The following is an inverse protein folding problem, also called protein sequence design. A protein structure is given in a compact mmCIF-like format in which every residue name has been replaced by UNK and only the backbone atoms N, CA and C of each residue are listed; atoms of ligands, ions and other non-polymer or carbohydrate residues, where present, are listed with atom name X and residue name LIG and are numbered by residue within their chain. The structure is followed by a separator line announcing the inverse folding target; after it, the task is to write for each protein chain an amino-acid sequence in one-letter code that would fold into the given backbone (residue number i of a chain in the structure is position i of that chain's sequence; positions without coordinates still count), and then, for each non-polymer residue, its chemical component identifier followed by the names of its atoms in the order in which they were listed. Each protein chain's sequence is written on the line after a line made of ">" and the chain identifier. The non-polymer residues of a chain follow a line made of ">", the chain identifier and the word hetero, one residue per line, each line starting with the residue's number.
data_IF_383658578261
#
_entry.id   IF_383658578261
#
_cell.length_a   1.000
_cell.length_b   1.000
_cell.length_c   1.000
_cell.angle_alpha   90.00
_cell.angle_beta   90.00
_cell.angle_gamma   90.00
#
_symmetry.space_group_name_H-M   'P 1'
#
loop_
_entity.id
_entity.type
_entity.pdbx_description
1 polymer ?
#
# COMPACT_ATOMS: atom_id res chain seq x y z
N UNK A 1 -27.30 -6.42 -26.06
CA UNK A 1 -27.36 -7.31 -24.80
C UNK A 1 -26.28 -7.36 -24.35
N UNK A 2 -25.67 -6.42 -23.42
CA UNK A 2 -23.93 -6.90 -23.26
C UNK A 2 -24.57 -7.57 -21.62
N UNK A 3 -23.89 -8.64 -22.00
CA UNK A 3 -23.61 -9.47 -20.63
C UNK A 3 -22.86 -8.70 -19.88
N UNK A 4 -23.36 -8.02 -18.83
CA UNK A 4 -22.17 -7.64 -17.75
C UNK A 4 -21.54 -8.78 -17.14
N UNK A 5 -20.67 -9.45 -17.23
CA UNK A 5 -19.68 -10.24 -16.25
C UNK A 5 -19.39 -10.01 -14.92
N UNK A 6 -20.91 -9.92 -13.96
CA UNK A 6 -19.99 -9.53 -12.76
C UNK A 6 -18.94 -10.62 -12.27
N UNK A 7 -17.82 -10.28 -11.92
CA UNK A 7 -16.50 -11.27 -11.41
C UNK A 7 -16.99 -11.04 -10.07
N UNK A 8 -17.39 -12.66 -9.09
CA UNK A 8 -17.96 -12.64 -8.28
C UNK A 8 -16.91 -12.37 -7.16
N UNK A 9 -16.90 -11.18 -6.22
CA UNK A 9 -16.41 -10.60 -4.93
C UNK A 9 -17.08 -11.81 -4.32
N UNK A 10 -16.06 -12.97 -4.22
CA UNK A 10 -15.81 -14.33 -3.64
C UNK A 10 -15.27 -13.83 -2.20
N UNK A 11 -16.06 -13.46 -0.68
CA UNK A 11 -15.42 -13.96 0.25
C UNK A 11 -16.37 -14.69 0.96
N UNK A 12 -15.13 -16.09 1.22
CA UNK A 12 -15.31 -17.00 1.92
C UNK A 12 -13.66 -17.71 2.52
N UNK A 13 -13.31 -16.99 3.59
CA UNK A 13 -12.49 -17.32 3.97
C UNK A 13 -11.03 -16.47 3.10
N UNK A 14 -10.16 -15.73 3.98
CA UNK A 14 -8.88 -15.49 3.69
C UNK A 14 -8.11 -16.60 2.37
N UNK A 15 -8.57 -16.65 1.34
CA UNK A 15 -8.00 -17.87 0.27
C UNK A 15 -6.52 -18.27 1.02
N UNK A 16 -5.72 -19.58 0.86
CA UNK A 16 -5.01 -19.75 1.37
C UNK A 16 -3.62 -19.06 0.47
N UNK A 17 -3.74 -18.01 0.13
CA UNK A 17 -2.76 -17.30 -0.70
C UNK A 17 -2.64 -15.65 -0.07
N UNK A 18 -3.45 -15.22 0.58
CA UNK A 18 -3.50 -14.11 1.57
C UNK A 18 -2.16 -14.28 2.20
N UNK A 19 -1.29 -13.63 1.91
CA UNK A 19 -0.07 -13.27 2.22
C UNK A 19 0.21 -12.94 3.65
N UNK A 20 0.80 -13.35 4.76
CA UNK A 20 0.47 -13.12 5.97
C UNK A 20 0.49 -11.79 6.26
N UNK A 21 -0.67 -10.75 6.70
CA UNK A 21 -0.54 -9.40 6.31
C UNK A 21 0.63 -8.82 7.23
N UNK A 22 1.26 -9.14 8.19
CA UNK A 22 2.22 -9.11 9.24
C UNK A 22 3.31 -9.88 9.21
N UNK A 23 4.79 -8.76 9.45
CA UNK A 23 5.54 -9.61 9.21
C UNK A 23 6.66 -10.16 10.93
N UNK A 24 5.71 -11.23 11.30
CA UNK A 24 6.04 -11.35 12.57
C UNK A 24 7.49 -11.92 12.92
N UNK A 25 8.04 -12.30 12.21
CA UNK A 25 9.33 -12.44 12.25
C UNK A 25 10.41 -11.16 12.31
N UNK A 26 10.00 -10.17 12.49
CA UNK A 26 10.14 -8.35 12.04
C UNK A 26 9.96 -7.68 13.29
N UNK A 27 10.65 -7.97 14.26
CA UNK A 27 10.16 -6.62 15.27
C UNK A 27 10.86 -5.12 14.87
N UNK A 28 9.95 -4.44 15.05
CA UNK A 28 10.57 -2.58 14.90
C UNK A 28 9.97 -2.34 16.06
N UNK A 29 10.76 -1.22 16.73
CA UNK A 29 10.22 0.29 17.72
C UNK A 29 11.03 1.28 16.71
N UNK A 30 9.95 2.38 17.65
CA UNK A 30 10.58 3.53 16.47
C UNK A 30 9.89 4.49 18.07
N UNK A 31 11.15 5.26 18.14
CA UNK A 31 11.56 5.57 19.79
C UNK A 31 11.38 5.30 21.18
N UNK A 32 11.41 4.04 21.20
CA UNK A 32 11.77 2.61 21.88
C UNK A 32 9.97 1.91 21.91
N UNK A 33 9.30 2.49 20.84
CA UNK A 33 7.51 2.16 20.93
C UNK A 33 7.31 0.93 20.04
N UNK A 34 7.40 -0.33 20.42
CA UNK A 34 7.01 -1.28 18.87
C UNK A 34 5.67 -0.90 18.38
N UNK A 35 6.02 -1.04 17.59
CA UNK A 35 5.27 -0.68 16.45
C UNK A 35 4.44 -2.41 15.27
N UNK A 36 3.79 -2.30 14.98
CA UNK A 36 3.01 -3.19 14.00
C UNK A 36 3.48 -3.42 12.25
N UNK A 37 4.87 -4.32 12.37
CA UNK A 37 5.02 -4.70 10.77
C UNK A 37 4.09 -5.26 10.05
N UNK A 38 4.00 -4.55 8.61
CA UNK A 38 3.20 -4.94 7.56
C UNK A 38 4.25 -5.86 6.96
N UNK A 39 3.32 -6.33 5.97
CA UNK A 39 4.08 -7.19 4.99
C UNK A 39 3.70 -7.53 3.86
N UNK A 40 4.30 -6.98 2.37
CA UNK A 40 3.95 -7.07 1.59
C UNK A 40 4.44 -8.14 0.60
N UNK A 41 3.91 -8.81 -0.67
CA UNK A 41 4.42 -9.45 -1.33
C UNK A 41 5.12 -9.06 -2.84
N UNK A 42 6.24 -9.57 -2.82
CA UNK A 42 6.94 -8.81 -3.96
C UNK A 42 7.88 -9.35 -4.80
N UNK A 43 7.90 -9.43 -5.80
CA UNK A 43 8.57 -10.19 -7.37
C UNK A 43 10.60 -10.12 -6.38
N UNK A 44 10.34 -11.83 -6.39
CA UNK A 44 11.94 -12.00 -6.11
C UNK A 44 12.79 -12.59 -7.04
N UNK A 45 12.07 -11.91 -8.56
CA UNK A 45 12.88 -12.18 -9.80
C UNK A 45 12.37 -10.47 -10.60
N UNK A 46 13.94 -10.34 -11.05
CA UNK A 46 13.93 -8.91 -11.33
C UNK A 46 13.34 -8.72 -13.09
N UNK A 47 12.66 -9.53 -13.79
CA UNK A 47 11.98 -9.87 -14.86
C UNK A 47 10.91 -10.79 -14.96
N UNK A 48 9.77 -9.79 -15.52
CA UNK A 48 8.55 -9.86 -15.65
C UNK A 48 7.64 -10.49 -17.13
N UNK A 49 7.70 -11.67 -17.49
CA UNK A 49 7.11 -12.12 -19.07
C UNK A 49 6.29 -11.01 -18.98
N UNK A 50 5.96 -10.09 -19.61
CA UNK A 50 4.96 -9.24 -20.47
C UNK A 50 4.32 -9.56 -21.05
N UNK A 51 4.63 -10.82 -22.67
CA UNK A 51 3.70 -11.66 -23.15
C UNK A 51 3.62 -12.65 -23.58
N UNK A 52 2.89 -13.53 -23.37
CA UNK A 52 1.85 -13.77 -23.14
C UNK A 52 2.15 -14.04 -21.46
N UNK A 53 1.53 -12.39 -20.49
CA UNK A 53 2.15 -12.62 -19.43
C UNK A 53 0.88 -13.16 -18.62
N UNK A 54 1.38 -14.21 -17.90
CA UNK A 54 0.40 -14.66 -16.90
C UNK A 54 0.81 -14.45 -15.67
N UNK A 55 0.11 -14.30 -14.28
CA UNK A 55 0.03 -14.09 -13.21
C UNK A 55 1.86 -14.56 -12.53
N UNK A 56 2.35 -14.10 -11.89
CA UNK A 56 3.45 -14.72 -11.16
C UNK A 56 2.89 -15.94 -10.54
N UNK A 57 4.14 -17.04 -10.37
CA UNK A 57 4.20 -18.10 -9.70
C UNK A 57 4.20 -17.71 -8.33
N UNK A 58 3.63 -18.12 -7.05
CA UNK A 58 4.01 -17.67 -5.74
C UNK A 58 5.53 -18.36 -5.91
N UNK A 59 5.79 -19.00 -6.50
CA UNK A 59 7.25 -19.49 -5.99
C UNK A 59 8.69 -18.45 -6.43
N UNK A 60 8.25 -17.77 -7.38
CA UNK A 60 9.30 -16.45 -7.64
C UNK A 60 8.90 -15.16 -6.89
N UNK A 61 7.76 -15.00 -5.91
CA UNK A 61 8.02 -13.80 -4.86
C UNK A 61 8.46 -14.27 -3.54
N UNK A 62 8.55 -13.10 -3.27
CA UNK A 62 8.82 -13.39 -1.73
C UNK A 62 8.39 -12.38 -0.81
N UNK A 63 8.36 -12.34 0.77
CA UNK A 63 7.63 -11.18 1.23
C UNK A 63 8.87 -10.48 2.06
N UNK A 64 8.30 -8.88 1.48
CA UNK A 64 9.23 -7.70 2.14
C UNK A 64 7.86 -7.36 3.42
N UNK A 65 9.14 -6.54 4.18
CA UNK A 65 8.35 -5.89 5.50
C UNK A 65 7.98 -4.58 5.26
N UNK A 66 7.05 -3.65 5.90
CA UNK A 66 7.27 -2.13 6.00
C UNK A 66 6.28 -1.68 7.25
N UNK A 67 6.69 -0.26 7.63
CA UNK A 67 6.03 0.24 8.70
C UNK A 67 5.82 1.31 8.09
N UNK A 68 4.11 1.92 8.52
CA UNK A 68 3.72 3.16 8.37
C UNK A 68 3.72 3.88 9.82
N UNK A 69 4.10 5.07 9.75
CA UNK A 69 3.79 6.10 10.97
C UNK A 69 3.92 7.70 10.74
N UNK A 70 3.54 8.22 11.30
CA UNK A 70 3.16 9.75 11.41
C UNK A 70 3.95 10.22 12.57
N UNK A 71 4.67 11.05 12.73
CA UNK A 71 5.57 12.11 13.65
C UNK A 71 6.09 13.32 13.37
N UNK A 72 6.40 14.08 14.00
CA UNK A 72 6.87 15.94 13.69
C UNK A 72 8.01 15.92 13.81
N UNK A 73 8.91 14.91 15.03
CA UNK A 73 10.47 14.82 15.33
C UNK A 73 11.56 13.57 15.11
N UNK A 74 12.52 13.62 14.56
CA UNK A 74 13.31 12.75 14.45
C UNK A 74 12.78 11.23 14.73
N UNK A 75 12.99 10.47 14.21
CA UNK A 75 12.47 9.21 14.88
C UNK A 75 13.61 7.88 14.80
N UNK A 76 14.12 7.85 16.33
CA UNK A 76 14.97 6.46 15.97
C UNK A 76 14.50 5.42 16.02
N UNK A 77 14.84 4.33 14.71
CA UNK A 77 14.60 3.32 14.46
C UNK A 77 15.31 1.88 14.91
N UNK A 78 14.70 0.61 15.94
CA UNK A 78 15.50 0.11 16.06
C UNK A 78 14.62 -1.38 15.02
N UNK A 79 15.58 -2.19 14.65
CA UNK A 79 14.76 -3.30 14.21
C UNK A 79 15.88 -4.72 14.99
N UNK A 80 14.77 -5.94 15.01
CA UNK A 80 15.30 -7.07 15.40
C UNK A 80 14.56 -7.97 14.24
N UNK A 81 15.30 -9.14 14.12
CA UNK A 81 14.40 -10.38 13.30
C UNK A 81 15.59 -10.95 12.29
N UNK A 82 16.94 -11.26 12.79
CA UNK A 82 17.91 -12.19 12.00
C UNK A 82 18.27 -11.44 10.33
N UNK A 83 18.39 -10.19 10.52
CA UNK A 83 18.74 -9.49 9.20
C UNK A 83 20.14 -9.31 9.44
N UNK A 84 20.98 -9.43 8.17
CA UNK A 84 22.09 -9.15 8.22
C UNK A 84 22.58 -7.82 7.85
N UNK A 85 22.86 -6.99 9.51
CA UNK A 85 23.15 -5.65 9.85
C UNK A 85 24.32 -5.21 9.16
N UNK A 86 25.51 -6.13 9.13
CA UNK A 86 26.31 -6.03 8.56
C UNK A 86 26.47 -5.11 7.07
N UNK A 87 26.00 -5.65 6.31
CA UNK A 87 25.60 -5.04 4.92
C UNK A 87 24.24 -4.02 4.65
N UNK A 88 24.15 -3.50 5.81
CA UNK A 88 22.64 -3.05 5.70
C UNK A 88 22.94 -1.33 5.44
N UNK A 89 21.94 -1.00 4.36
CA UNK A 89 21.73 0.34 3.78
C UNK A 89 20.13 0.83 4.08
N UNK A 90 20.51 1.99 4.41
CA UNK A 90 19.27 2.99 3.90
C UNK A 90 18.89 3.75 2.62
N UNK A 91 18.04 3.60 2.05
CA UNK A 91 17.90 4.61 0.85
C UNK A 91 16.47 5.54 1.03
N UNK A 92 16.53 6.60 0.09
CA UNK A 92 17.72 6.64 -0.85
C UNK A 92 18.81 7.76 0.11
N UNK A 93 19.91 7.07 -0.90
CA UNK A 93 21.20 7.63 -0.33
C UNK A 93 21.78 8.64 -0.18
N UNK A 94 20.59 10.01 -0.89
CA UNK A 94 20.52 10.79 -0.66
C UNK A 94 20.15 11.92 0.84
N UNK A 95 19.97 10.96 1.03
CA UNK A 95 19.61 11.08 2.83
C UNK A 95 20.48 10.93 3.72
N UNK A 96 21.61 10.11 3.38
CA UNK A 96 22.88 10.25 3.76
C UNK A 96 22.53 9.46 5.71
N UNK A 97 21.62 8.97 5.78
CA UNK A 97 21.37 7.66 7.14
C UNK A 97 22.23 6.35 7.00
N UNK A 98 22.76 6.57 8.04
CA UNK A 98 24.20 5.25 8.20
C UNK A 98 23.29 4.68 9.21
N UNK A 99 23.07 2.91 8.89
CA UNK A 99 22.58 2.11 9.62
C UNK A 99 23.91 1.43 10.57
N UNK A 100 23.41 1.02 12.19
CA UNK A 100 24.36 0.66 12.72
C UNK A 100 24.18 -0.86 13.03
N UNK A 101 25.08 -1.49 13.01
CA UNK A 101 24.36 -2.73 13.72
C UNK A 101 25.20 -2.91 14.94
N UNK A 102 24.14 -3.07 15.96
CA UNK A 102 24.35 -2.50 17.75
C UNK A 102 24.72 -4.03 18.46
N UNK A 103 23.89 -4.98 17.71
CA UNK A 103 23.52 -6.57 18.15
C UNK A 103 24.22 -7.49 17.26
N UNK A 104 24.02 -8.37 17.75
CA UNK A 104 24.24 -9.77 16.35
C UNK A 104 22.78 -9.97 15.35
N UNK A 105 21.52 -9.30 15.48
CA UNK A 105 20.66 -9.45 15.04
C UNK A 105 19.78 -8.09 15.47
N UNK A 106 20.03 -6.92 15.72
CA UNK A 106 20.10 -5.52 16.04
C UNK A 106 20.39 -4.42 14.99
N UNK A 107 19.68 -3.51 14.37
CA UNK A 107 19.85 -2.76 13.44
C UNK A 107 19.98 -1.47 14.07
N UNK A 108 20.21 -0.74 13.86
CA UNK A 108 19.36 0.76 14.45
C UNK A 108 19.89 2.15 14.01
N UNK A 109 19.21 3.15 13.37
CA UNK A 109 19.44 4.19 12.81
C UNK A 109 18.49 5.59 13.13
N UNK A 110 18.54 6.69 12.57
CA UNK A 110 17.93 7.81 12.59
C UNK A 110 17.48 8.22 11.56
N UNK A 111 16.03 8.25 11.65
CA UNK A 111 15.08 9.09 10.37
C UNK A 111 15.09 10.65 10.79
N UNK A 112 15.42 11.39 10.46
CA UNK A 112 15.31 13.09 10.66
C UNK A 112 14.36 13.83 10.16
N UNK A 113 13.39 13.16 9.07
CA UNK A 113 12.21 13.93 8.09
C UNK A 113 11.26 13.15 7.81
N UNK A 114 10.36 13.18 7.88
CA UNK A 114 9.26 12.68 6.92
C UNK A 114 9.57 12.19 5.42
N UNK A 115 9.34 10.95 5.03
CA UNK A 115 9.80 10.25 4.00
C UNK A 115 9.58 8.96 3.72
N UNK A 116 10.20 8.43 2.66
CA UNK A 116 10.21 7.05 2.34
C UNK A 116 11.29 6.49 1.98
N UNK A 117 11.88 5.56 3.13
CA UNK A 117 12.65 5.34 2.87
C UNK A 117 12.96 3.42 2.94
N UNK A 118 14.37 2.47 2.71
CA UNK A 118 13.96 1.15 2.23
C UNK A 118 15.86 1.08 2.94
N UNK A 119 14.99 0.19 4.28
CA UNK A 119 16.41 -0.56 4.24
C UNK A 119 17.11 -1.97 3.50
N UNK A 120 17.66 -2.23 3.21
CA UNK A 120 18.52 -3.19 2.42
C UNK A 120 19.71 -3.54 3.01
N UNK A 121 19.99 -4.90 2.96
CA UNK A 121 20.40 -5.87 3.95
C UNK A 121 21.41 -6.61 2.95
N UNK A 122 22.19 -6.03 2.39
CA UNK A 122 23.00 -6.54 1.40
C UNK A 122 22.92 -6.39 -0.46
N UNK A 123 21.35 -6.52 -0.31
CA UNK A 123 20.85 -6.64 -1.92
C UNK A 123 19.07 -6.35 -1.39
N UNK A 124 18.29 -5.89 -2.45
CA UNK A 124 17.04 -5.37 -2.33
C UNK A 124 16.03 -6.92 -2.36
N UNK A 125 16.33 -7.63 -1.81
CA UNK A 125 15.43 -8.72 -1.72
C UNK A 125 15.17 -8.60 0.10
N UNK A 126 13.76 -9.23 0.35
CA UNK A 126 13.51 -9.11 1.49
C UNK A 126 13.74 -7.82 2.36
N UNK A 127 13.59 -6.55 1.65
CA UNK A 127 13.20 -5.34 1.84
C UNK A 127 12.86 -4.52 2.90
N UNK A 128 12.88 -4.07 3.87
CA UNK A 128 12.20 -2.90 4.94
C UNK A 128 12.18 -1.66 4.35
N UNK A 129 10.74 -1.40 4.50
CA UNK A 129 10.38 -0.26 3.98
C UNK A 129 9.83 0.58 5.41
N UNK A 130 9.85 1.80 5.02
CA UNK A 130 9.36 3.29 6.20
C UNK A 130 9.11 4.55 5.53
N UNK A 131 7.26 4.78 5.89
CA UNK A 131 6.91 5.39 5.62
C UNK A 131 7.05 6.25 6.35
N UNK A 132 7.37 7.51 6.50
CA UNK A 132 7.61 8.21 7.44
C UNK A 132 6.56 9.24 7.03
N UNK A 133 5.47 9.97 7.59
CA UNK A 133 4.30 10.80 6.90
C UNK A 133 4.14 11.82 7.86
N UNK A 134 3.72 12.67 7.29
CA UNK A 134 2.77 14.35 7.96
C UNK A 134 1.04 13.99 8.02
N UNK A 135 0.30 12.77 8.39
CA UNK A 135 -0.85 12.35 8.29
C UNK A 135 -1.67 13.09 8.73
N UNK A 136 -2.39 13.55 8.22
CA UNK A 136 -3.68 14.25 9.14
C UNK A 136 -4.94 14.17 9.24
N UNK A 137 -5.59 13.48 10.35
CA UNK A 137 -6.83 13.26 10.66
C UNK A 137 -7.68 13.99 9.89
N UNK A 138 -8.84 13.84 9.65
CA UNK A 138 -9.87 14.14 9.39
C UNK A 138 -10.36 15.72 10.51
N UNK A 139 -11.12 16.57 9.95
CA UNK A 139 -11.25 17.71 10.79
C UNK A 139 -12.71 16.49 12.03
N UNK A 140 -13.62 16.46 11.14
CA UNK A 140 -14.57 15.58 11.84
C UNK A 140 -14.75 13.80 11.29
N UNK A 141 -15.51 12.99 11.80
CA UNK A 141 -15.99 11.96 10.83
C UNK A 141 -17.38 12.30 10.18
N UNK A 142 -17.74 13.16 10.51
CA UNK A 142 -19.27 13.30 9.78
C UNK A 142 -18.84 14.11 8.91
N UNK A 143 -17.93 15.11 8.29
CA UNK A 143 -17.31 15.37 7.17
C UNK A 143 -16.36 14.57 6.19
N UNK A 144 -16.63 13.10 6.36
CA UNK A 144 -16.52 12.31 5.67
C UNK A 144 -17.57 11.34 5.34
N UNK A 145 -17.99 10.71 3.88
CA UNK A 145 -19.01 9.96 3.60
C UNK A 145 -18.56 8.61 3.62
N UNK A 146 -17.00 7.90 2.92
CA UNK A 146 -16.70 6.77 3.92
C UNK A 146 -15.84 6.97 4.41
N UNK A 147 -15.75 6.05 5.83
CA UNK A 147 -14.72 6.23 7.22
C UNK A 147 -14.57 4.63 7.38
N UNK A 148 -13.40 4.46 7.41
CA UNK A 148 -12.64 3.08 7.69
C UNK A 148 -11.63 3.39 8.58
N UNK A 149 -12.31 3.09 9.91
CA UNK A 149 -11.16 3.33 11.07
C UNK A 149 -10.60 2.11 11.46
N UNK A 150 -9.50 2.07 12.46
CA UNK A 150 -8.37 1.31 12.68
C UNK A 150 -9.16 -0.28 12.78
N UNK A 151 -8.40 -1.45 12.21
CA UNK A 151 -8.95 -2.72 11.97
C UNK A 151 -8.54 -3.02 10.10
N UNK A 152 -9.75 -4.65 9.87
CA UNK A 152 -9.55 -4.94 8.83
C UNK A 152 -11.23 -4.95 8.19
N UNK A 153 -11.19 -4.37 6.90
CA UNK A 153 -12.68 -3.94 6.24
C UNK A 153 -12.39 -4.56 4.86
N UNK A 154 -13.87 -4.94 4.47
CA UNK A 154 -14.01 -5.87 3.29
C UNK A 154 -14.94 -5.20 2.77
N UNK A 155 -15.09 -3.95 2.26
CA UNK A 155 -16.21 -3.57 1.98
C UNK A 155 -16.37 -3.48 0.52
N UNK A 156 -15.63 -4.77 -0.55
CA UNK A 156 -15.93 -4.99 -2.04
C UNK A 156 -15.16 -3.95 -2.65
N UNK A 157 -16.17 -3.67 -4.28
CA UNK A 157 -16.22 -2.67 -4.84
C UNK A 157 -16.61 -1.46 -4.54
N UNK A 158 -16.40 -0.30 -3.82
CA UNK A 158 -17.33 1.32 -3.68
C UNK A 158 -17.42 1.93 -5.53
N UNK A 159 -18.52 2.35 -5.61
CA UNK A 159 -19.26 3.28 -6.49
C UNK A 159 -19.26 4.87 -6.08
N UNK A 160 -18.72 5.66 -6.36
CA UNK A 160 -17.84 6.78 -5.71
C UNK A 160 -18.79 8.07 -6.30
N UNK A 161 -20.32 8.83 -5.66
CA UNK A 161 -20.78 9.63 -6.51
C UNK A 161 -19.74 11.11 -6.38
N UNK A 162 -20.26 11.91 -6.78
CA UNK A 162 -19.37 13.43 -7.16
C UNK A 162 -19.90 13.72 -5.49
N UNK A 163 -18.53 14.47 -5.13
CA UNK A 163 -18.35 15.10 -3.53
C UNK A 163 -17.88 13.79 -3.01
N UNK A 164 -17.89 12.82 -3.05
CA UNK A 164 -17.51 11.60 -1.99
C UNK A 164 -15.75 11.84 -1.57
N UNK A 165 -16.25 11.94 0.03
CA UNK A 165 -14.57 11.59 0.45
C UNK A 165 -14.49 10.00 1.09
N UNK A 166 -13.54 9.66 1.17
CA UNK A 166 -13.14 8.25 1.82
C UNK A 166 -11.60 8.66 2.42
N UNK A 167 -11.93 8.41 3.89
CA UNK A 167 -11.15 8.51 4.59
C UNK A 167 -10.52 6.83 5.28
N UNK A 168 -9.27 6.55 5.27
CA UNK A 168 -8.73 5.11 5.43
C UNK A 168 -7.82 5.87 6.76
N UNK A 169 -8.19 5.32 7.70
CA UNK A 169 -7.54 5.55 9.33
C UNK A 169 -6.07 4.98 8.77
N UNK A 170 -4.84 5.08 9.57
CA UNK A 170 -3.88 4.47 9.52
C UNK A 170 -3.40 3.65 10.02
N UNK A 171 -4.38 2.94 10.88
CA UNK A 171 -4.40 1.18 11.05
C UNK A 171 -4.86 0.47 10.12
N UNK A 172 -6.22 1.07 9.24
CA UNK A 172 -6.75 0.14 8.63
C UNK A 172 -6.52 -0.20 7.32
N UNK A 173 -6.65 -1.56 7.14
CA UNK A 173 -6.66 -2.00 5.94
C UNK A 173 -7.70 -2.87 5.18
N UNK A 174 -8.26 -1.80 3.95
CA UNK A 174 -9.17 -2.21 3.42
C UNK A 174 -9.51 -2.71 2.29
N UNK A 175 -10.24 -4.25 1.94
CA UNK A 175 -10.17 -5.13 0.96
C UNK A 175 -11.16 -4.39 0.05
N UNK A 176 -10.65 -4.15 -0.70
CA UNK A 176 -11.76 -3.23 -1.95
C UNK A 176 -10.89 -2.14 -3.11
N UNK A 177 -11.75 -1.82 -3.94
CA UNK A 177 -11.78 -1.36 -5.09
C UNK A 177 -12.45 0.44 -5.28
N UNK A 178 -12.09 1.42 -5.03
CA UNK A 178 -12.83 2.52 -5.12
C UNK A 178 -12.86 3.07 -6.87
N UNK A 179 -13.90 2.98 -7.47
CA UNK A 179 -14.36 3.40 -8.78
C UNK A 179 -15.70 4.68 -9.43
N UNK A 180 -14.84 5.16 -9.66
CA UNK A 180 -15.68 6.61 -10.40
C UNK A 180 -15.97 6.76 -11.77
N UNK A 181 -17.10 7.24 -12.16
CA UNK A 181 -17.79 7.22 -13.62
C UNK A 181 -17.95 8.46 -14.11
N UNK A 182 -17.82 9.60 -14.56
CA UNK A 182 -18.69 11.34 -14.91
C UNK A 182 -18.56 11.59 -13.45
N UNK A 183 -17.41 11.31 -12.73
CA UNK A 183 -17.88 12.25 -11.21
C UNK A 183 -16.65 13.15 -10.92
N UNK A 184 -17.07 14.15 -9.62
CA UNK A 184 -16.23 15.12 -9.83
C UNK A 184 -16.04 15.35 -8.37
N UNK A 185 -15.08 16.03 -7.82
CA UNK A 185 -14.83 16.70 -6.45
C UNK A 185 -15.03 15.43 -4.84
N UNK A 186 -13.69 14.58 -5.52
CA UNK A 186 -13.51 13.31 -5.17
C UNK A 186 -12.27 13.89 -3.92
N UNK A 187 -12.03 13.22 -2.96
CA UNK A 187 -10.98 13.10 -1.59
C UNK A 187 -11.05 11.53 -1.67
N UNK A 188 -9.82 11.25 -1.38
CA UNK A 188 -9.36 9.74 -0.97
C UNK A 188 -8.38 10.17 -0.38
N UNK A 189 -8.21 9.64 1.67
CA UNK A 189 -7.06 10.43 2.15
C UNK A 189 -7.03 9.60 3.42
N UNK A 190 -5.85 9.24 4.30
CA UNK A 190 -5.84 9.30 5.78
C UNK A 190 -4.57 8.41 6.33
N UNK A 191 -3.93 7.89 5.59
CA UNK A 191 -2.79 7.02 5.43
C UNK A 191 -2.38 5.07 5.56
N UNK A 192 -3.90 4.78 5.60
CA UNK A 192 -4.28 3.70 5.63
C UNK A 192 -3.88 2.70 4.72
N UNK A 193 -4.66 1.61 4.49
CA UNK A 193 -4.24 0.40 3.18
C UNK A 193 -5.63 0.35 2.49
N UNK A 194 -5.59 0.70 1.41
CA UNK A 194 -6.71 -0.12 -0.10
C UNK A 194 -5.86 -1.47 -0.67
N UNK A 195 -6.40 -2.15 -0.48
CA UNK A 195 -5.85 -3.38 -0.45
C UNK A 195 -6.79 -3.93 -1.79
N UNK A 196 -6.17 -4.58 -2.56
CA UNK A 196 -6.73 -5.23 -3.84
C UNK A 196 -6.57 -6.72 -3.71
N UNK A 197 -5.59 -7.27 -3.18
CA UNK A 197 -5.55 -9.47 -3.31
C UNK A 197 -6.71 -10.18 -2.87
N UNK A 198 -8.18 -9.33 -2.92
CA UNK A 198 -9.61 -10.04 -3.08
C UNK A 198 -9.79 -10.09 -4.74
N UNK A 199 -9.17 -9.48 -5.63
CA UNK A 199 -9.68 -9.00 -6.89
C UNK A 199 -8.66 -10.15 -7.78
N UNK A 200 -9.49 -10.83 -8.24
CA UNK A 200 -8.60 -11.86 -9.66
C UNK A 200 -8.22 -11.06 -10.78
N UNK A 201 -6.71 -11.38 -10.73
CA UNK A 201 -6.19 -10.60 -12.05
C UNK A 201 -6.17 -11.97 -13.16
N UNK A 202 -7.20 -11.54 -14.44
CA UNK A 202 -7.95 -11.67 -15.39
C UNK A 202 -7.31 -11.08 -16.83
N UNK A 203 -6.77 -11.76 -17.36
CA UNK A 203 -6.38 -11.01 -19.09
C UNK A 203 -7.50 -10.93 -19.46
N UNK A 204 -8.62 -10.00 -19.23
CA UNK A 204 -9.12 -9.43 -20.35
C UNK A 204 -9.29 -8.18 -20.53
N UNK A 205 -9.89 -7.35 -20.94
CA UNK A 205 -9.78 -6.18 -21.96
C UNK A 205 -9.70 -5.15 -20.59
N UNK A 206 -8.06 -4.04 -20.31
CA UNK A 206 -7.95 -3.19 -19.32
C UNK A 206 -9.03 -2.22 -19.19
N UNK A 207 -9.66 -1.92 -20.23
CA UNK A 207 -10.78 -0.99 -20.84
C UNK A 207 -12.09 -1.36 -19.99
N UNK A 208 -12.60 -2.54 -20.16
CA UNK A 208 -13.90 -2.98 -19.87
C UNK A 208 -13.93 -2.49 -17.94
N UNK A 209 -14.81 -2.37 -17.47
CA UNK A 209 -15.38 -2.82 -16.53
C UNK A 209 -15.65 -4.21 -15.26
N UNK A 210 -14.55 -4.83 -15.89
CA UNK A 210 -14.52 -6.01 -15.56
C UNK A 210 -13.10 -6.18 -14.05
N UNK A 211 -11.92 -5.50 -14.58
CA UNK A 211 -11.20 -5.29 -13.41
C UNK A 211 -11.51 -3.96 -13.14
N UNK A 212 -11.72 -3.62 -11.82
CA UNK A 212 -11.72 -2.16 -10.76
C UNK A 212 -10.47 -1.65 -10.68
N UNK A 213 -9.24 -2.51 -10.83
CA UNK A 213 -8.38 -1.93 -10.14
C UNK A 213 -8.29 -1.24 -8.74
N UNK A 214 -6.87 -1.16 -7.70
CA UNK A 214 -7.61 -0.28 -6.70
C UNK A 214 -8.34 0.88 -7.03
N UNK A 215 -7.85 1.95 -7.56
CA UNK A 215 -8.39 3.09 -7.82
C UNK A 215 -8.67 2.98 -9.56
N UNK A 216 -9.86 3.13 -9.72
CA UNK A 216 -10.36 3.22 -11.39
C UNK A 216 -11.14 4.63 -11.11
N UNK A 217 -10.71 5.63 -12.57
CA UNK A 217 -11.58 6.40 -12.42
C UNK A 217 -11.91 6.67 -14.38
N UNK A 218 -13.32 7.00 -14.60
CA UNK A 218 -13.50 7.62 -16.35
C UNK A 218 -14.15 8.86 -16.04
N UNK A 219 -13.12 9.48 -17.39
CA UNK A 219 -14.30 10.99 -17.32
C UNK A 219 -14.95 11.69 -16.07
N UNK A 220 -13.48 11.87 -15.01
CA UNK A 220 -13.86 12.54 -14.20
C UNK A 220 -12.62 13.62 -13.34
N UNK A 221 -13.35 14.75 -12.94
CA UNK A 221 -12.75 16.14 -12.36
C UNK A 221 -12.42 16.29 -11.23
N UNK A 222 -11.43 17.11 -10.62
CA UNK A 222 -10.68 17.58 -9.24
C UNK A 222 -11.23 15.73 -8.41
N UNK A 223 -10.03 15.33 -8.60
CA UNK A 223 -9.65 13.99 -7.78
C UNK A 223 -8.46 14.73 -7.15
N UNK A 224 -8.86 14.27 -5.22
CA UNK A 224 -7.55 14.56 -4.65
C UNK A 224 -7.50 12.86 -4.35
N UNK A 225 -6.03 12.64 -3.88
CA UNK A 225 -5.59 11.23 -3.32
C UNK A 225 -4.62 11.99 -2.62
N UNK A 226 -4.67 11.58 -1.21
CA UNK A 226 -3.39 11.52 -0.46
C UNK A 226 -2.74 10.66 0.35
N UNK A 227 -1.49 10.48 0.78
CA UNK A 227 -1.28 9.71 2.06
C UNK A 227 -1.61 7.99 2.05
N UNK A 228 -2.79 7.69 1.28
CA UNK A 228 -2.83 6.37 1.38
C UNK A 228 -1.70 5.64 0.87
N UNK A 229 -1.77 3.92 1.39
CA UNK A 229 -0.64 2.70 0.88
C UNK A 229 -1.99 2.22 0.10
N UNK A 230 -1.67 1.67 -0.88
CA UNK A 230 -1.73 0.69 -2.65
C UNK A 230 -1.40 -0.68 -2.41
N UNK A 231 -1.99 -1.52 -2.02
CA UNK A 231 -1.08 -3.07 -1.87
C UNK A 231 -2.08 -3.74 -2.40
N UNK A 232 -1.30 -4.79 -3.58
CA UNK A 232 -1.57 -6.08 -4.10
C UNK A 232 -2.52 -5.87 -5.31
N UNK A 233 -2.31 -4.88 -5.66
CA UNK A 233 -3.44 -4.66 -6.95
C UNK A 233 -3.26 -5.31 -8.13
N UNK A 234 -4.46 -6.12 -8.37
CA UNK A 234 -4.64 -7.38 -9.38
C UNK A 234 -3.94 -6.75 -10.82
N UNK A 235 -4.30 -5.79 -11.01
CA UNK A 235 -3.88 -4.77 -12.27
C UNK A 235 -3.22 -3.05 -12.31
N UNK A 236 -3.51 -2.75 -13.53
CA UNK A 236 -3.30 -1.28 -13.03
C UNK A 236 -3.18 -0.76 -11.93
N UNK A 237 -2.71 -0.14 -11.06
CA UNK A 237 -2.92 0.42 -9.57
C UNK A 237 -4.29 1.58 -9.68
N UNK A 238 -3.86 2.52 -10.56
CA UNK A 238 -4.24 4.08 -9.95
C UNK A 238 -4.62 4.22 -11.74
N UNK A 239 -5.96 4.18 -12.24
CA UNK A 239 -6.19 4.23 -13.89
C UNK A 239 -7.26 5.49 -13.41
N UNK A 240 -6.44 6.68 -14.51
CA UNK A 240 -7.31 7.52 -14.88
C UNK A 240 -7.99 7.90 -16.01
N UNK A 241 -8.85 7.71 -17.14
CA UNK A 241 -8.82 7.79 -18.31
C UNK A 241 -9.85 8.78 -18.41
N UNK A 242 -9.91 9.86 -19.28
CA UNK A 242 -10.22 10.99 -19.73
C UNK A 242 -10.41 12.14 -18.56
N UNK A 243 -9.48 11.66 -17.75
CA UNK A 243 -9.98 12.85 -16.39
C UNK A 243 -9.46 13.81 -16.11
N UNK A 244 -9.53 14.98 -15.48
CA UNK A 244 -8.58 15.80 -15.47
C UNK A 244 -8.44 16.16 -14.18
N UNK A 245 -7.65 17.73 -13.69
CA UNK A 245 -7.52 18.19 -12.48
C UNK A 245 -7.18 16.95 -11.26
N UNK A 246 -6.17 15.89 -11.41
CA UNK A 246 -6.33 14.60 -10.82
C UNK A 246 -4.72 15.01 -9.95
N UNK A 247 -5.08 14.91 -8.66
CA UNK A 247 -3.98 15.29 -7.60
C UNK A 247 -3.60 14.64 -6.54
N UNK A 248 -2.36 13.63 -7.33
CA UNK A 248 -1.85 12.58 -6.18
C UNK A 248 -0.51 13.25 -5.10
N UNK A 249 -0.43 12.82 -4.21
CA UNK A 249 0.07 13.18 -3.22
C UNK A 249 0.80 12.19 -1.71
N UNK A 250 1.64 12.10 -2.07
CA UNK A 250 2.42 11.09 -0.59
C UNK A 250 1.58 9.96 -0.92
N UNK A 251 1.30 9.15 -1.88
CA UNK A 251 0.36 7.57 -2.40
C UNK A 251 1.57 6.63 -2.36
N UNK A 252 1.58 5.63 -1.59
CA UNK A 252 2.89 4.49 -2.02
C UNK A 252 2.14 3.52 -2.35
N UNK A 253 2.79 2.60 -3.67
CA UNK A 253 2.23 1.67 -4.17
C UNK A 253 3.25 0.45 -3.47
N UNK A 254 2.70 -1.09 -3.14
CA UNK A 254 3.63 -1.87 -2.57
C UNK A 254 2.67 -2.81 -3.32
N UNK A 255 3.56 -4.44 -3.70
CA UNK A 255 3.04 -5.71 -3.63
C UNK A 255 3.20 -5.73 -5.34
#
# INVERSE_FOLDING_TARGET
>A
MLKTVTVPWSCPALKNSSGQLFADHLSVQLNGQPVQVRSCRESAIPFNRVWPGTQRPVNQTEMAAFVSFAADEPVHVTLNGGLNGDKAVVRPLSRQIIPQKTAPDRIEFVLNEPGQYVLECGNSHHAVYFFYNRIKAPADRQSVQWYFGPGIHFPGLIRLNSGDSVYIDPEAIVFGSLFGRDVHHIRIFGGGTLHGGMEERVFSSFFEDILHSTLKFYNSSDIRISDIIIQDSACFTTSFFGCSEVHIDHVKILG
#
